data_IF_170093070483
#
_entry.id   IF_170093070483
#
_cell.length_a   1.000
_cell.length_b   1.000
_cell.length_c   1.000
_cell.angle_alpha   90.00
_cell.angle_beta   90.00
_cell.angle_gamma   90.00
#
_symmetry.space_group_name_H-M   'P 1'
#
loop_
_entity.id
_entity.type
_entity.pdbx_description
1 polymer ?
#
# COMPACT_ATOMS: atom_id res chain seq x y z
N UNK A 1 -12.65 -8.94 -0.05
CA UNK A 1 -12.52 -7.27 -0.19
C UNK A 1 -11.04 -7.12 -0.37
N UNK A 2 -10.36 -6.74 -0.43
CA UNK A 2 -8.88 -6.56 -1.51
C UNK A 2 -8.38 -6.06 0.10
N UNK A 3 -7.32 -7.11 -0.18
CA UNK A 3 -6.30 -6.89 0.86
C UNK A 3 -4.98 -5.79 0.70
N UNK A 4 -4.78 -4.94 1.78
CA UNK A 4 -3.95 -4.25 1.50
C UNK A 4 -2.83 -4.43 2.28
N UNK A 5 -1.23 -4.44 1.53
CA UNK A 5 -0.12 -4.45 2.35
C UNK A 5 0.76 -2.84 1.96
N UNK A 6 0.89 -2.20 3.17
CA UNK A 6 2.39 -0.84 2.70
C UNK A 6 3.82 -1.86 2.45
N UNK A 7 4.45 -1.99 1.91
CA UNK A 7 5.89 -1.85 2.17
C UNK A 7 6.74 -0.56 1.45
N UNK A 8 7.30 -0.66 2.74
CA UNK A 8 8.26 0.54 2.86
C UNK A 8 9.21 0.91 3.98
N UNK A 9 10.46 2.16 3.34
CA UNK A 9 11.34 2.47 4.12
C UNK A 9 10.62 2.64 6.29
N UNK A 10 11.66 1.66 7.07
CA UNK A 10 11.64 2.52 8.56
C UNK A 10 9.77 2.30 8.97
N UNK A 11 9.12 2.99 9.55
CA UNK A 11 8.02 3.06 9.49
C UNK A 11 7.01 3.40 9.24
N UNK A 12 7.34 4.71 8.28
CA UNK A 12 6.03 5.09 7.12
C UNK A 12 5.47 4.30 6.74
N UNK A 13 5.16 3.17 6.57
CA UNK A 13 3.58 2.02 6.20
C UNK A 13 3.13 2.58 7.34
N UNK A 14 3.45 2.15 9.25
CA UNK A 14 2.40 2.04 9.80
C UNK A 14 2.49 3.75 10.31
N UNK A 15 3.08 4.72 9.95
CA UNK A 15 2.57 6.14 9.90
C UNK A 15 1.36 6.55 8.71
N UNK A 16 1.41 6.24 7.69
CA UNK A 16 0.44 6.32 7.08
C UNK A 16 -0.68 5.57 7.17
N UNK A 17 -0.58 4.17 8.01
CA UNK A 17 -1.98 3.50 8.89
C UNK A 17 -2.43 4.64 9.68
N UNK A 18 -1.54 4.79 10.67
CA UNK A 18 -2.24 5.71 11.97
C UNK A 18 -2.97 6.98 11.28
N UNK A 19 -2.42 7.66 10.10
CA UNK A 19 -3.22 8.92 9.62
C UNK A 19 -4.23 8.40 9.28
N UNK A 20 -4.56 7.39 8.12
CA UNK A 20 -5.72 6.97 7.59
C UNK A 20 -6.85 6.54 8.85
N UNK A 21 -6.10 6.05 9.85
CA UNK A 21 -6.82 5.63 10.69
C UNK A 21 -7.38 6.72 11.48
N UNK A 22 -6.81 7.46 11.81
CA UNK A 22 -7.54 9.12 12.49
C UNK A 22 -8.87 9.14 11.52
N UNK A 23 -8.08 9.54 10.07
CA UNK A 23 -9.35 10.32 8.62
C UNK A 23 -10.96 9.27 9.29
N UNK A 24 -10.55 8.18 9.35
CA UNK A 24 -11.61 6.79 9.00
C UNK A 24 -12.07 6.64 10.11
N UNK A 25 -11.73 6.97 11.52
CA UNK A 25 -12.10 6.88 12.93
C UNK A 25 -11.91 5.10 13.77
N UNK A 26 -11.40 4.62 12.96
CA UNK A 26 -10.86 3.29 12.91
C UNK A 26 -10.00 2.73 12.35
N UNK A 27 -8.99 2.00 13.05
CA UNK A 27 -7.79 1.31 12.06
C UNK A 27 -8.35 0.20 11.27
N UNK A 28 -8.80 0.25 9.71
CA UNK A 28 -9.21 -0.42 8.81
C UNK A 28 -8.79 -2.11 8.80
N UNK A 29 -9.74 -2.73 8.77
CA UNK A 29 -9.38 -4.25 8.77
C UNK A 29 -8.47 -4.46 7.47
N UNK A 30 -7.68 -6.19 7.26
CA UNK A 30 -7.05 -6.06 6.13
C UNK A 30 -6.14 -5.07 5.42
N UNK A 31 -5.44 -4.52 6.42
CA UNK A 31 -4.57 -3.41 6.26
C UNK A 31 -3.32 -4.13 7.40
N UNK A 32 -2.34 -4.34 6.28
CA UNK A 32 -1.16 -4.37 7.36
C UNK A 32 -0.03 -3.85 6.56
N UNK A 33 1.39 -3.41 7.06
CA UNK A 33 2.53 -3.16 7.22
C UNK A 33 3.51 -4.03 7.16
N UNK A 34 4.85 -3.49 6.39
CA UNK A 34 6.24 -4.33 6.59
C UNK A 34 6.98 -3.27 5.88
N UNK A 35 8.06 -2.96 7.18
CA UNK A 35 8.46 -1.79 7.04
C UNK A 35 9.97 -2.50 6.95
N UNK A 36 10.97 -1.85 5.83
CA UNK A 36 12.46 -2.14 5.63
C UNK A 36 13.37 -1.11 6.36
N UNK A 37 14.27 -1.81 7.17
CA UNK A 37 14.99 -0.96 7.94
C UNK A 37 16.17 -1.29 7.51
N UNK A 38 17.81 -0.69 7.42
CA UNK A 38 18.74 0.03 6.93
C UNK A 38 19.76 -1.42 6.89
N UNK A 39 19.59 -2.15 7.75
CA UNK A 39 20.15 -3.36 8.03
C UNK A 39 19.54 -4.76 8.34
N UNK A 40 18.22 -4.42 7.49
CA UNK A 40 16.81 -6.07 7.00
C UNK A 40 18.09 -6.59 5.63
N UNK A 41 17.98 -8.31 6.06
CA UNK A 41 18.58 -8.55 5.04
C UNK A 41 17.08 -9.30 4.10
N UNK A 42 17.21 -8.90 3.09
CA UNK A 42 15.32 -9.35 2.20
C UNK A 42 16.14 -10.89 2.02
N UNK A 43 16.83 -11.78 2.32
CA UNK A 43 16.00 -13.41 2.20
C UNK A 43 15.58 -13.85 3.55
N UNK A 44 15.14 -12.80 4.64
CA UNK A 44 14.62 -12.98 5.68
C UNK A 44 12.92 -12.37 5.82
N UNK A 45 13.33 -10.77 5.12
CA UNK A 45 11.89 -10.43 4.66
C UNK A 45 10.98 -10.67 3.67
N UNK A 46 11.63 -11.75 2.59
CA UNK A 46 10.76 -11.88 1.89
C UNK A 46 9.82 -13.10 1.87
N UNK A 47 10.14 -13.98 2.72
CA UNK A 47 8.85 -14.75 3.27
C UNK A 47 8.09 -14.30 3.72
N UNK A 48 8.25 -13.23 4.93
CA UNK A 48 7.19 -12.19 5.78
C UNK A 48 6.58 -12.08 4.98
N UNK A 49 7.20 -11.17 3.98
CA UNK A 49 6.37 -10.64 3.30
C UNK A 49 5.41 -11.32 2.26
N UNK A 50 5.76 -12.73 1.79
CA UNK A 50 4.67 -13.66 1.27
C UNK A 50 3.61 -14.13 2.08
N UNK A 51 3.85 -14.25 3.60
CA UNK A 51 3.20 -14.78 4.37
C UNK A 51 1.69 -13.66 4.71
N UNK A 52 2.43 -12.21 4.45
CA UNK A 52 1.01 -11.05 4.57
C UNK A 52 0.64 -10.94 3.60
N UNK A 53 1.02 -11.41 2.09
CA UNK A 53 -0.05 -11.83 0.72
C UNK A 53 -0.85 -12.18 1.12
N UNK A 54 -0.70 -13.50 1.53
CA UNK A 54 -1.36 -15.23 1.93
C UNK A 54 -2.22 -14.92 2.92
N UNK A 55 -1.96 -13.62 4.20
CA UNK A 55 -3.23 -13.41 4.78
C UNK A 55 -3.71 -12.63 4.68
N UNK A 56 -3.52 -11.83 3.32
CA UNK A 56 -4.27 -10.81 3.18
C UNK A 56 -5.29 -11.28 2.41
N UNK A 57 -4.87 -12.57 1.13
CA UNK A 57 -5.34 -12.34 -0.13
C UNK A 57 -6.93 -13.50 0.75
N UNK A 58 -7.97 -13.10 0.89
CA UNK A 58 -9.39 -13.58 1.43
C UNK A 58 -10.19 -14.07 -0.26
N UNK A 59 -9.53 -13.66 -1.04
CA UNK A 59 -10.69 -14.26 -2.83
C UNK A 59 -10.24 -12.89 -3.91
N UNK A 60 -10.21 -11.75 -3.26
CA UNK A 60 -10.29 -10.86 -4.25
C UNK A 60 -9.05 -9.77 -4.23
N UNK A 61 -8.20 -10.68 -4.32
CA UNK A 61 -6.63 -10.23 -4.06
C UNK A 61 -6.49 -9.11 -3.23
N UNK A 62 -5.04 -9.04 -3.53
CA UNK A 62 -3.78 -7.71 -2.76
C UNK A 62 -3.59 -6.66 -3.67
N UNK A 63 -3.29 -5.46 -2.73
CA UNK A 63 -2.93 -4.54 -3.77
C UNK A 63 -1.94 -3.93 -2.55
N UNK A 64 -0.49 -4.27 -3.23
CA UNK A 64 0.79 -3.73 -2.25
C UNK A 64 1.27 -2.67 -2.66
N UNK A 65 1.52 -1.77 -2.07
CA UNK A 65 1.48 0.32 -1.95
C UNK A 65 3.04 0.32 -1.26
N UNK A 66 3.95 1.14 -2.10
CA UNK A 66 5.44 0.83 -1.67
C UNK A 66 5.95 2.31 -1.74
N UNK A 67 6.97 2.87 -0.94
CA UNK A 67 7.29 4.27 -1.00
C UNK A 67 7.83 5.11 -2.24
N UNK A 68 8.81 3.71 -2.68
CA UNK A 68 9.63 4.61 -4.22
C UNK A 68 9.91 3.31 -4.93
N UNK A 69 9.59 3.85 -5.55
CA UNK A 69 9.83 2.85 -7.23
C UNK A 69 11.42 2.79 -6.93
N UNK A 70 11.70 1.64 -7.46
CA UNK A 70 12.98 1.65 -8.32
C UNK A 70 13.87 1.38 -6.53
N UNK A 71 13.54 1.10 -5.31
CA UNK A 71 14.52 0.99 -4.07
C UNK A 71 14.34 -0.83 -3.84
N UNK A 72 14.55 -0.69 -2.62
CA UNK A 72 14.61 -1.92 -1.45
C UNK A 72 13.13 -2.54 -1.44
N UNK A 73 12.12 -1.44 -1.14
CA UNK A 73 10.63 -2.05 -0.83
C UNK A 73 10.59 -2.55 -2.31
N UNK A 74 9.97 -1.62 -3.70
CA UNK A 74 9.75 -1.76 -4.58
C UNK A 74 10.22 -3.32 -5.32
N UNK A 75 11.44 -3.35 -5.22
CA UNK A 75 12.07 -4.74 -5.53
C UNK A 75 11.17 -6.02 -4.91
N UNK A 76 11.69 -5.93 -3.78
CA UNK A 76 10.31 -6.97 -3.15
C UNK A 76 8.97 -6.92 -3.42
N UNK A 77 8.12 -5.61 -4.03
CA UNK A 77 7.06 -6.00 -4.51
C UNK A 77 7.21 -6.80 -5.40
N UNK A 78 8.28 -6.44 -6.59
CA UNK A 78 8.31 -6.93 -7.54
C UNK A 78 8.12 -8.76 -7.41
N UNK A 79 8.85 -9.29 -6.73
CA UNK A 79 9.17 -10.69 -6.75
C UNK A 79 7.85 -11.36 -6.12
N UNK A 80 6.29 -10.40 -5.44
CA UNK A 80 5.75 -10.91 -4.81
C UNK A 80 3.93 -10.83 -6.22
N UNK A 81 4.36 -10.15 -7.07
CA UNK A 81 3.48 -9.69 -8.34
C UNK A 81 3.21 -11.06 -9.01
N UNK A 82 1.50 -10.88 -9.23
CA UNK A 82 1.06 -11.89 -9.53
C UNK A 82 -0.24 -11.28 -10.35
N UNK A 83 0.18 -11.40 -11.89
CA UNK A 83 -1.17 -10.26 -12.43
C UNK A 83 -2.46 -10.64 -12.27
N UNK A 84 -3.24 -9.75 -12.26
CA UNK A 84 -4.75 -9.80 -11.55
C UNK A 84 -4.75 -10.75 -10.34
N UNK A 85 -3.86 -10.60 -9.45
CA UNK A 85 -4.00 -11.23 -7.79
C UNK A 85 -3.68 -10.70 -7.20
N UNK A 86 -1.84 -10.23 -7.13
CA UNK A 86 -1.25 -9.17 -6.61
C UNK A 86 -0.36 -8.15 -7.12
N UNK A 87 -1.01 -7.08 -6.87
CA UNK A 87 -0.64 -5.96 -8.26
C UNK A 87 0.65 -5.19 -6.85
N UNK A 88 1.31 -4.46 -8.12
CA UNK A 88 2.25 -2.83 -7.10
C UNK A 88 1.76 -1.75 -7.49
N UNK A 89 1.84 -0.81 -6.57
CA UNK A 89 1.42 0.72 -7.08
C UNK A 89 2.98 1.11 -6.02
N UNK A 90 3.91 2.24 -6.68
CA UNK A 90 4.57 3.26 -6.11
C UNK A 90 4.01 4.29 -5.72
N UNK A 91 4.67 5.12 -4.47
CA UNK A 91 4.78 6.78 -4.10
C UNK A 91 3.43 6.86 -3.22
N UNK A 92 3.44 5.74 -2.40
CA UNK A 92 2.25 5.79 -1.59
C UNK A 92 2.37 7.27 -1.06
N UNK A 93 1.15 7.85 -0.78
CA UNK A 93 0.79 9.20 -0.10
C UNK A 93 -0.54 8.78 0.71
N UNK A 94 -0.60 9.94 1.71
CA UNK A 94 -2.31 9.82 2.71
C UNK A 94 -3.91 9.54 1.55
N UNK A 95 -3.86 10.66 0.78
CA UNK A 95 -4.63 10.66 -0.14
C UNK A 95 -4.91 9.17 -0.82
N UNK A 96 -3.74 8.67 -1.70
CA UNK A 96 -4.01 7.29 -2.07
C UNK A 96 -4.50 6.27 -1.24
N UNK A 97 -3.61 6.63 0.19
CA UNK A 97 -3.90 5.44 0.90
C UNK A 97 -5.92 5.67 1.46
N UNK A 98 -6.12 6.56 1.64
CA UNK A 98 -8.08 6.76 1.87
C UNK A 98 -8.71 6.51 0.82
N UNK A 99 -8.03 7.04 -0.67
CA UNK A 99 -9.11 6.34 -1.81
C UNK A 99 -9.15 5.30 -2.15
N UNK A 100 -7.96 4.22 -1.82
CA UNK A 100 -7.74 3.34 -1.64
C UNK A 100 -8.64 2.37 -0.68
N UNK A 101 -8.74 2.91 0.28
CA UNK A 101 -9.92 2.01 1.29
C UNK A 101 -10.97 2.56 1.22
N UNK A 102 -11.53 3.70 0.35
CA UNK A 102 -12.27 3.83 0.18
C UNK A 102 -13.08 2.75 -0.73
N UNK A 103 -12.76 1.91 -1.94
CA UNK A 103 -12.66 1.86 -3.00
C UNK A 103 -12.08 0.67 -2.82
N UNK A 104 -12.12 -0.48 -1.93
CA UNK A 104 -11.63 -1.97 -2.13
C UNK A 104 -12.42 -2.70 -1.98
N UNK A 105 -13.81 -2.27 -2.12
CA UNK A 105 -14.91 -3.45 -2.58
C UNK A 105 -14.93 -3.61 -3.95
N UNK A 106 -14.44 -3.20 -4.84
CA UNK A 106 -14.70 -2.83 -6.23
C UNK A 106 -13.47 -4.07 -6.67
N UNK A 107 -13.44 -4.31 -8.08
CA UNK A 107 -12.46 -5.17 -8.33
C UNK A 107 -10.75 -4.49 -8.96
N UNK A 108 -10.07 -5.29 -8.80
CA UNK A 108 -8.39 -4.87 -8.35
C UNK A 108 -8.16 -4.22 -9.39
N UNK A 109 -8.47 -3.94 -10.37
CA UNK A 109 -7.96 -3.14 -11.69
C UNK A 109 -8.39 -1.99 -11.54
N UNK A 110 -9.84 -1.68 -11.13
CA UNK A 110 -10.81 -0.03 -10.45
C UNK A 110 -9.97 -0.44 -9.15
N UNK A 111 -9.57 -1.11 -8.64
CA UNK A 111 -8.58 -0.35 -7.57
C UNK A 111 -7.50 0.17 -7.81
N UNK A 112 -6.95 -0.21 -8.22
CA UNK A 112 -5.17 0.54 -8.95
C UNK A 112 -5.23 1.54 -9.16
N UNK A 113 -6.74 1.89 -10.49
CA UNK A 113 -7.07 3.22 -11.01
C UNK A 113 -7.09 4.09 -9.32
N UNK A 114 -8.02 3.80 -8.98
CA UNK A 114 -8.51 4.48 -7.53
C UNK A 114 -7.33 4.87 -6.80
N UNK A 115 -6.20 3.91 -6.82
CA UNK A 115 -4.95 4.50 -6.05
C UNK A 115 -3.73 5.15 -6.31
N UNK A 116 -3.77 5.22 -7.90
CA UNK A 116 -3.03 6.36 -8.72
C UNK A 116 -4.19 7.56 -9.10
N UNK A 117 -4.86 7.74 -9.26
CA UNK A 117 -5.95 8.89 -9.26
C UNK A 117 -5.94 9.80 -7.78
N UNK A 118 -5.71 9.02 -6.67
CA UNK A 118 -5.77 9.42 -5.41
C UNK A 118 -4.76 9.96 -5.15
N UNK A 119 -3.48 9.09 -5.27
CA UNK A 119 -2.12 9.87 -5.61
C UNK A 119 -1.56 11.09 -5.96
N UNK A 120 -1.93 10.96 -7.41
CA UNK A 120 -1.52 11.93 -8.15
C UNK A 120 -2.42 13.65 -7.79
N UNK A 121 -3.72 13.07 -8.00
CA UNK A 121 -4.95 13.84 -7.03
C UNK A 121 -4.63 14.72 -6.41
N UNK A 122 -3.90 13.92 -5.48
CA UNK A 122 -3.94 14.66 -3.72
C UNK A 122 -2.59 15.68 -3.64
N UNK A 123 -2.13 15.48 -4.96
CA UNK A 123 -0.78 16.93 -4.76
C UNK A 123 -1.09 17.85 -5.03
N UNK A 124 -0.90 19.16 -4.38
CA UNK A 124 -2.09 19.98 -4.52
C UNK A 124 -1.19 20.97 -4.11
N UNK A 125 -0.72 22.10 -5.22
CA UNK A 125 -0.05 23.27 -4.81
C UNK A 125 -1.49 24.32 -4.25
N UNK A 126 -1.14 24.87 -3.02
CA UNK A 126 -2.12 25.89 -2.44
C UNK A 126 -1.22 27.19 -2.38
N UNK A 127 -1.83 28.18 -2.82
CA UNK A 127 -0.72 29.76 -2.01
C UNK A 127 -1.93 30.39 -2.39
N UNK A 128 -2.82 30.57 -1.13
CA UNK A 128 -3.70 31.45 -1.05
C UNK A 128 -5.17 30.82 -1.21
N UNK A 129 -5.82 29.85 -0.58
CA UNK A 129 -7.08 29.91 -0.83
C UNK A 129 -8.11 31.19 -1.03
N UNK A 130 -8.58 31.24 -2.06
CA UNK A 130 -10.00 32.06 -2.14
C UNK A 130 -11.12 31.11 -2.10
#
# INVERSE_FOLDING_TARGET
MIGILIIAHGTLGESLIHCASHVMGTRPAQLKQLGIGKDDDPCTLLPQAKKLVEELDQGDGVLILSDIYGATPCNMVNQLVVAGRVEGVAGVNLPMLVRTLTYRHNDLRTLIAKALSGGREGVIHFTDLD
#
